data_IF_573568485889
#
_entry.id   IF_573568485889
#
_cell.length_a   1.000
_cell.length_b   1.000
_cell.length_c   1.000
_cell.angle_alpha   90.00
_cell.angle_beta   90.00
_cell.angle_gamma   90.00
#
_symmetry.space_group_name_H-M   'P 1'
#
loop_
_entity.id
_entity.type
_entity.pdbx_description
1 polymer ?
#
# COMPACT_ATOMS: atom_id res chain seq x y z
N UNK A 9 -12.42 20.54 1.24
CA UNK A 9 -12.98 19.47 2.08
C UNK A 9 -12.52 18.15 1.49
N UNK A 10 -11.75 17.35 2.22
CA UNK A 10 -11.22 16.10 1.71
C UNK A 10 -12.34 15.05 1.66
N UNK A 11 -12.10 13.95 0.96
CA UNK A 11 -12.99 12.81 0.85
C UNK A 11 -12.15 11.57 0.56
N UNK A 12 -12.80 10.40 0.46
CA UNK A 12 -12.15 9.19 0.01
C UNK A 12 -13.11 8.47 -0.92
N UNK A 13 -12.58 7.63 -1.81
CA UNK A 13 -13.39 6.82 -2.72
C UNK A 13 -12.70 5.48 -2.94
N UNK A 14 -13.37 4.60 -3.66
CA UNK A 14 -12.79 3.37 -4.18
C UNK A 14 -13.04 3.38 -5.67
N UNK A 15 -12.04 2.96 -6.46
CA UNK A 15 -12.15 2.69 -7.88
C UNK A 15 -11.14 1.60 -8.23
N UNK A 16 -11.11 1.20 -9.50
CA UNK A 16 -10.12 0.24 -9.98
C UNK A 16 -9.32 0.97 -11.05
N UNK A 17 -8.05 1.23 -10.77
CA UNK A 17 -7.18 1.98 -11.66
C UNK A 17 -5.87 1.22 -11.70
N UNK A 18 -5.38 0.86 -12.88
CA UNK A 18 -4.13 0.13 -12.97
C UNK A 18 -3.01 1.06 -12.51
N UNK A 19 -2.30 0.72 -11.43
CA UNK A 19 -1.24 1.57 -10.90
C UNK A 19 -0.17 1.82 -11.96
N UNK A 20 -0.04 0.92 -12.95
CA UNK A 20 0.93 1.07 -14.02
C UNK A 20 0.63 2.23 -14.96
N UNK A 21 -0.42 3.03 -14.72
CA UNK A 21 -0.56 4.32 -15.36
C UNK A 21 0.59 5.24 -14.93
N UNK A 22 0.98 5.15 -13.65
CA UNK A 22 1.93 6.00 -12.94
C UNK A 22 1.19 7.24 -12.45
N UNK A 23 0.53 7.12 -11.31
CA UNK A 23 -0.28 8.20 -10.77
C UNK A 23 0.64 9.23 -10.14
N UNK A 24 0.94 10.31 -10.88
CA UNK A 24 1.88 11.36 -10.49
C UNK A 24 1.59 11.92 -9.09
N UNK A 25 0.33 11.87 -8.67
CA UNK A 25 -0.12 12.36 -7.39
C UNK A 25 0.58 11.57 -6.28
N UNK A 26 0.55 10.23 -6.32
CA UNK A 26 1.38 9.43 -5.45
C UNK A 26 1.24 7.95 -5.85
N UNK A 27 2.30 7.15 -5.66
CA UNK A 27 2.26 5.73 -5.94
C UNK A 27 2.87 4.99 -4.74
N UNK A 28 2.23 3.91 -4.31
CA UNK A 28 2.65 3.11 -3.17
C UNK A 28 2.69 1.66 -3.65
N UNK A 29 3.64 0.86 -3.16
CA UNK A 29 3.84 -0.51 -3.61
C UNK A 29 4.32 -1.34 -2.42
N UNK A 30 4.06 -2.64 -2.42
CA UNK A 30 4.55 -3.55 -1.38
C UNK A 30 5.61 -4.45 -2.01
N UNK A 31 6.86 -4.30 -1.56
CA UNK A 31 8.02 -4.95 -2.17
C UNK A 31 8.62 -5.93 -1.17
N UNK A 32 9.24 -7.00 -1.65
CA UNK A 32 9.87 -7.94 -0.72
C UNK A 32 11.07 -7.26 -0.08
N UNK A 33 11.25 -7.42 1.23
CA UNK A 33 12.35 -6.79 1.95
C UNK A 33 13.71 -7.29 1.44
N UNK A 34 13.74 -8.47 0.81
CA UNK A 34 14.96 -9.09 0.32
C UNK A 34 15.24 -8.77 -1.15
N UNK A 35 14.33 -8.09 -1.85
CA UNK A 35 14.51 -7.78 -3.26
C UNK A 35 14.35 -9.01 -4.15
N UNK A 36 13.71 -10.07 -3.66
CA UNK A 36 13.40 -11.23 -4.49
C UNK A 36 12.09 -10.97 -5.22
N UNK A 37 11.95 -11.47 -6.46
CA UNK A 37 10.72 -11.38 -7.21
C UNK A 37 9.67 -12.33 -6.59
N UNK A 38 8.40 -12.06 -6.84
CA UNK A 38 7.29 -12.84 -6.29
C UNK A 38 6.77 -12.09 -5.08
N UNK A 39 6.07 -11.01 -5.38
CA UNK A 39 5.74 -9.91 -4.48
C UNK A 39 4.43 -9.29 -4.99
N UNK A 40 4.04 -8.12 -4.49
CA UNK A 40 2.72 -7.58 -4.77
C UNK A 40 2.69 -6.81 -6.08
N UNK A 41 1.86 -5.76 -6.14
CA UNK A 41 1.81 -4.86 -7.30
C UNK A 41 3.19 -4.24 -7.57
N UNK A 42 4.09 -4.22 -6.59
CA UNK A 42 5.47 -3.80 -6.80
C UNK A 42 6.11 -4.56 -7.95
N UNK A 43 5.78 -5.84 -8.14
CA UNK A 43 6.28 -6.63 -9.25
C UNK A 43 5.93 -5.97 -10.58
N UNK A 44 4.68 -5.55 -10.73
CA UNK A 44 4.19 -4.93 -11.95
C UNK A 44 4.93 -3.61 -12.20
N UNK A 45 4.99 -2.76 -11.17
CA UNK A 45 5.66 -1.47 -11.26
C UNK A 45 7.12 -1.66 -11.65
N UNK A 46 7.81 -2.63 -11.05
CA UNK A 46 9.19 -2.97 -11.32
C UNK A 46 9.37 -3.25 -12.81
N UNK A 47 8.46 -4.01 -13.42
CA UNK A 47 8.58 -4.31 -14.85
C UNK A 47 8.56 -3.05 -15.72
N UNK A 48 7.90 -1.97 -15.29
CA UNK A 48 8.05 -0.67 -15.96
C UNK A 48 9.33 0.05 -15.52
N UNK A 49 9.71 -0.04 -14.23
CA UNK A 49 10.73 0.78 -13.61
C UNK A 49 11.74 -0.11 -12.89
N UNK A 50 12.84 -0.49 -13.56
CA UNK A 50 13.85 -1.32 -12.95
C UNK A 50 14.46 -0.64 -11.72
N UNK A 51 14.72 0.67 -11.83
CA UNK A 51 15.34 1.44 -10.76
C UNK A 51 14.50 1.38 -9.48
N UNK A 52 13.15 1.30 -9.55
CA UNK A 52 12.32 1.22 -8.36
C UNK A 52 12.68 0.00 -7.50
N UNK A 53 13.01 -1.11 -8.14
CA UNK A 53 13.31 -2.36 -7.46
C UNK A 53 14.77 -2.39 -6.99
N UNK A 54 15.61 -1.55 -7.58
CA UNK A 54 17.04 -1.47 -7.31
C UNK A 54 17.24 -1.00 -5.87
N UNK A 55 17.87 -1.83 -5.04
CA UNK A 55 17.99 -1.60 -3.60
C UNK A 55 16.63 -1.21 -2.98
N UNK A 56 15.57 -1.91 -3.38
CA UNK A 56 14.25 -1.70 -2.78
C UNK A 56 14.17 -2.39 -1.41
N UNK A 57 15.20 -3.16 -1.03
CA UNK A 57 15.29 -3.79 0.27
C UNK A 57 15.10 -2.75 1.37
N UNK A 58 14.07 -2.93 2.19
CA UNK A 58 13.78 -2.08 3.33
C UNK A 58 13.31 -3.01 4.45
N UNK A 59 13.63 -2.71 5.71
CA UNK A 59 13.24 -3.55 6.82
C UNK A 59 11.72 -3.46 7.02
N UNK A 60 11.14 -4.49 7.63
CA UNK A 60 9.76 -4.42 8.07
C UNK A 60 9.66 -3.35 9.15
N UNK A 61 8.45 -2.84 9.43
CA UNK A 61 8.30 -1.82 10.47
C UNK A 61 8.52 -0.41 9.96
N UNK A 62 8.83 -0.23 8.67
CA UNK A 62 9.16 1.08 8.11
C UNK A 62 8.58 1.18 6.70
N UNK A 63 8.76 2.33 6.04
CA UNK A 63 8.54 2.44 4.61
C UNK A 63 9.72 3.21 4.02
N UNK A 64 10.04 2.96 2.74
CA UNK A 64 11.15 3.60 2.07
C UNK A 64 10.62 4.23 0.80
N UNK A 65 10.64 5.56 0.75
CA UNK A 65 10.34 6.29 -0.46
C UNK A 65 11.63 6.44 -1.24
N UNK A 66 11.54 6.29 -2.56
CA UNK A 66 12.63 6.62 -3.48
C UNK A 66 11.99 7.45 -4.60
N UNK A 67 12.75 8.29 -5.31
CA UNK A 67 12.18 9.10 -6.38
C UNK A 67 12.71 8.59 -7.71
N UNK A 68 11.85 8.02 -8.55
CA UNK A 68 12.29 7.37 -9.78
C UNK A 68 12.28 8.36 -10.93
N UNK A 69 12.99 9.48 -10.77
CA UNK A 69 12.99 10.56 -11.74
C UNK A 69 11.70 11.36 -11.60
N UNK A 70 10.60 10.82 -12.13
CA UNK A 70 9.27 11.39 -11.98
C UNK A 70 8.55 10.60 -10.90
N UNK A 71 7.82 11.28 -10.01
CA UNK A 71 6.95 10.74 -8.98
C UNK A 71 7.68 9.86 -7.94
N UNK A 72 7.26 9.95 -6.66
CA UNK A 72 7.84 9.17 -5.59
C UNK A 72 7.16 7.80 -5.53
N UNK A 73 7.96 6.75 -5.29
CA UNK A 73 7.48 5.40 -5.06
C UNK A 73 7.66 5.10 -3.58
N UNK A 74 6.57 4.96 -2.84
CA UNK A 74 6.63 4.60 -1.44
C UNK A 74 6.56 3.08 -1.36
N UNK A 75 7.69 2.44 -1.06
CA UNK A 75 7.74 1.01 -0.82
C UNK A 75 7.36 0.75 0.63
N UNK A 76 6.52 -0.26 0.87
CA UNK A 76 6.06 -0.62 2.20
C UNK A 76 6.25 -2.12 2.40
N UNK A 77 6.40 -2.54 3.66
CA UNK A 77 6.62 -3.92 4.01
C UNK A 77 5.55 -4.31 5.03
N UNK A 78 4.42 -4.82 4.54
CA UNK A 78 3.28 -5.16 5.38
C UNK A 78 3.12 -6.68 5.44
N UNK A 79 2.45 -7.30 4.46
CA UNK A 79 2.22 -8.74 4.41
C UNK A 79 3.53 -9.54 4.35
N UNK A 80 4.64 -8.88 4.04
CA UNK A 80 5.92 -9.54 3.86
C UNK A 80 6.60 -9.86 5.20
N UNK A 81 5.88 -9.74 6.32
CA UNK A 81 6.32 -10.14 7.65
C UNK A 81 6.40 -11.68 7.81
N UNK A 82 6.62 -12.47 6.76
CA UNK A 82 6.61 -13.92 6.89
C UNK A 82 7.74 -14.42 7.81
N UNK A 83 8.81 -13.64 7.94
CA UNK A 83 9.92 -13.91 8.85
C UNK A 83 9.64 -13.43 10.29
N UNK A 84 8.39 -13.12 10.63
CA UNK A 84 8.00 -12.48 11.88
C UNK A 84 6.74 -13.17 12.42
N UNK A 85 6.50 -13.09 13.73
CA UNK A 85 5.29 -13.67 14.33
C UNK A 85 4.06 -12.82 13.99
N UNK A 86 2.85 -13.32 14.29
CA UNK A 86 1.63 -12.53 14.10
C UNK A 86 1.62 -11.31 15.05
N UNK A 87 2.05 -11.46 16.31
CA UNK A 87 2.05 -10.37 17.28
C UNK A 87 2.97 -9.22 16.85
N UNK A 88 4.26 -9.51 16.65
CA UNK A 88 5.20 -8.50 16.18
C UNK A 88 4.71 -7.98 14.83
N UNK A 89 4.30 -8.88 13.95
CA UNK A 89 3.91 -8.58 12.60
C UNK A 89 2.80 -7.53 12.56
N UNK A 90 1.82 -7.61 13.46
CA UNK A 90 0.77 -6.60 13.53
C UNK A 90 1.36 -5.22 13.84
N UNK A 91 2.29 -5.15 14.80
CA UNK A 91 2.97 -3.91 15.19
C UNK A 91 3.78 -3.34 14.03
N UNK A 92 4.59 -4.16 13.38
CA UNK A 92 5.50 -3.74 12.32
C UNK A 92 4.68 -3.26 11.12
N UNK A 93 3.60 -3.96 10.82
CA UNK A 93 2.70 -3.66 9.72
C UNK A 93 2.01 -2.32 9.98
N UNK A 94 1.55 -2.11 11.22
CA UNK A 94 1.00 -0.84 11.67
C UNK A 94 2.01 0.30 11.50
N UNK A 95 3.26 0.07 11.91
CA UNK A 95 4.33 1.06 11.78
C UNK A 95 4.57 1.38 10.31
N UNK A 96 4.57 0.36 9.45
CA UNK A 96 4.71 0.53 8.01
C UNK A 96 3.60 1.43 7.49
N UNK A 97 2.36 1.26 7.96
CA UNK A 97 1.28 2.16 7.55
C UNK A 97 1.51 3.58 8.02
N UNK A 98 1.93 3.79 9.27
CA UNK A 98 2.18 5.15 9.72
C UNK A 98 3.24 5.80 8.86
N UNK A 99 4.29 5.06 8.50
CA UNK A 99 5.33 5.56 7.64
C UNK A 99 4.77 5.90 6.26
N UNK A 100 3.95 5.04 5.66
CA UNK A 100 3.36 5.28 4.34
C UNK A 100 2.57 6.59 4.39
N UNK A 101 1.63 6.70 5.32
CA UNK A 101 0.81 7.89 5.50
C UNK A 101 1.66 9.13 5.74
N UNK A 102 2.74 8.99 6.50
CA UNK A 102 3.65 10.08 6.81
C UNK A 102 4.34 10.56 5.54
N UNK A 103 4.83 9.66 4.69
CA UNK A 103 5.54 10.05 3.47
C UNK A 103 4.54 10.74 2.53
N UNK A 104 3.34 10.17 2.37
CA UNK A 104 2.27 10.72 1.55
C UNK A 104 1.97 12.16 1.97
N UNK A 105 1.62 12.35 3.25
CA UNK A 105 1.30 13.66 3.80
C UNK A 105 2.49 14.61 3.65
N UNK A 106 3.73 14.14 3.83
CA UNK A 106 4.90 15.00 3.64
C UNK A 106 5.04 15.47 2.20
N UNK A 107 4.65 14.64 1.22
CA UNK A 107 4.67 15.08 -0.17
C UNK A 107 3.66 16.20 -0.38
N UNK A 108 2.59 16.25 0.43
CA UNK A 108 1.62 17.33 0.41
C UNK A 108 0.86 17.35 -0.90
N UNK A 109 0.56 16.16 -1.42
CA UNK A 109 -0.04 16.00 -2.74
C UNK A 109 -1.56 16.09 -2.63
N UNK A 110 -2.21 16.39 -3.77
CA UNK A 110 -3.65 16.60 -3.79
C UNK A 110 -4.37 15.29 -3.49
N UNK A 111 -3.90 14.20 -4.09
CA UNK A 111 -4.52 12.90 -3.94
C UNK A 111 -3.43 11.84 -3.84
N UNK A 112 -3.84 10.59 -3.61
CA UNK A 112 -2.91 9.48 -3.49
C UNK A 112 -3.66 8.22 -3.89
N UNK A 113 -3.00 7.32 -4.62
CA UNK A 113 -3.57 6.04 -5.00
C UNK A 113 -2.82 4.99 -4.19
N UNK A 114 -3.54 4.25 -3.34
CA UNK A 114 -2.93 3.26 -2.48
C UNK A 114 -3.58 1.91 -2.81
N UNK A 115 -2.79 0.89 -3.15
CA UNK A 115 -3.32 -0.45 -3.30
C UNK A 115 -3.63 -0.98 -1.92
N UNK A 116 -4.55 -1.93 -1.83
CA UNK A 116 -4.74 -2.67 -0.60
C UNK A 116 -3.76 -3.83 -0.55
N UNK A 117 -3.12 -4.01 0.60
CA UNK A 117 -2.16 -5.07 0.90
C UNK A 117 -2.66 -5.79 2.16
N UNK A 118 -1.80 -6.59 2.79
CA UNK A 118 -2.13 -7.41 3.97
C UNK A 118 -2.89 -8.68 3.55
N UNK A 119 -2.96 -8.98 2.26
CA UNK A 119 -3.80 -10.03 1.70
C UNK A 119 -3.01 -11.33 1.54
N UNK A 120 -2.35 -11.80 2.60
CA UNK A 120 -1.77 -13.14 2.65
C UNK A 120 -0.65 -13.44 1.65
N UNK A 121 -0.25 -12.49 0.81
CA UNK A 121 0.56 -12.77 -0.39
C UNK A 121 1.88 -13.43 -0.03
N UNK A 122 2.45 -13.05 1.10
CA UNK A 122 3.73 -13.60 1.53
C UNK A 122 3.66 -14.26 2.90
N UNK A 123 2.62 -13.97 3.70
CA UNK A 123 2.48 -14.50 5.03
C UNK A 123 1.84 -15.89 4.97
N UNK A 124 1.02 -16.28 5.96
CA UNK A 124 0.44 -17.60 5.98
C UNK A 124 -0.84 -17.68 5.15
N UNK A 125 -0.79 -17.27 3.88
CA UNK A 125 -1.77 -17.61 2.86
C UNK A 125 -3.19 -17.19 3.21
N UNK A 126 -3.37 -16.14 4.02
CA UNK A 126 -4.68 -15.69 4.46
C UNK A 126 -4.82 -14.22 4.15
N UNK A 127 -5.87 -13.80 3.46
CA UNK A 127 -6.24 -12.39 3.48
C UNK A 127 -7.17 -12.17 4.68
N UNK A 128 -7.42 -10.92 5.00
CA UNK A 128 -8.43 -10.53 5.95
C UNK A 128 -9.07 -9.27 5.42
N UNK A 129 -10.21 -9.36 4.75
CA UNK A 129 -10.87 -8.18 4.20
C UNK A 129 -11.05 -7.12 5.27
N UNK A 130 -11.57 -7.49 6.45
CA UNK A 130 -11.73 -6.58 7.57
C UNK A 130 -10.40 -5.98 8.02
N UNK A 131 -9.33 -6.77 8.07
CA UNK A 131 -8.04 -6.31 8.57
C UNK A 131 -7.45 -5.28 7.61
N UNK A 132 -7.37 -5.61 6.32
CA UNK A 132 -6.96 -4.69 5.28
C UNK A 132 -7.78 -3.40 5.36
N UNK A 133 -9.10 -3.48 5.52
CA UNK A 133 -9.92 -2.28 5.62
C UNK A 133 -9.47 -1.43 6.81
N UNK A 134 -9.50 -1.98 8.03
CA UNK A 134 -9.20 -1.24 9.25
C UNK A 134 -7.83 -0.57 9.14
N UNK A 135 -6.84 -1.32 8.68
CA UNK A 135 -5.49 -0.83 8.50
C UNK A 135 -5.47 0.35 7.53
N UNK A 136 -6.09 0.21 6.34
CA UNK A 136 -6.15 1.29 5.38
C UNK A 136 -6.82 2.52 6.01
N UNK A 137 -7.93 2.34 6.73
CA UNK A 137 -8.61 3.43 7.42
C UNK A 137 -7.67 4.11 8.41
N UNK A 138 -6.81 3.37 9.11
CA UNK A 138 -5.87 3.97 10.06
C UNK A 138 -4.87 4.86 9.33
N UNK A 139 -4.32 4.37 8.22
CA UNK A 139 -3.39 5.14 7.40
C UNK A 139 -4.08 6.40 6.89
N UNK A 140 -5.33 6.24 6.45
CA UNK A 140 -6.17 7.26 5.84
C UNK A 140 -6.47 8.37 6.84
N UNK A 141 -6.73 8.00 8.10
CA UNK A 141 -6.93 8.91 9.21
C UNK A 141 -5.67 9.75 9.44
N UNK A 142 -4.52 9.25 8.99
CA UNK A 142 -3.23 9.90 9.09
C UNK A 142 -2.83 10.61 7.78
N UNK A 143 -3.80 10.92 6.91
CA UNK A 143 -3.57 11.66 5.68
C UNK A 143 -4.70 12.63 5.40
N UNK A 144 -4.37 13.86 4.99
CA UNK A 144 -5.36 14.88 4.63
C UNK A 144 -5.79 14.77 3.16
N UNK A 145 -4.95 14.17 2.32
CA UNK A 145 -5.11 14.19 0.88
C UNK A 145 -6.30 13.33 0.43
N UNK A 146 -6.88 13.65 -0.74
CA UNK A 146 -7.99 12.88 -1.29
C UNK A 146 -7.46 11.52 -1.74
N UNK A 147 -7.63 10.52 -0.89
CA UNK A 147 -7.09 9.20 -1.10
C UNK A 147 -8.12 8.29 -1.75
N UNK A 148 -7.65 7.40 -2.62
CA UNK A 148 -8.50 6.43 -3.26
C UNK A 148 -7.91 5.06 -2.95
N UNK A 149 -8.75 4.18 -2.44
CA UNK A 149 -8.39 2.79 -2.22
C UNK A 149 -8.63 2.13 -3.57
N UNK A 150 -7.63 1.39 -4.05
CA UNK A 150 -7.71 0.79 -5.37
C UNK A 150 -7.82 -0.72 -5.19
N UNK A 151 -8.77 -1.31 -5.90
CA UNK A 151 -9.10 -2.73 -5.81
C UNK A 151 -8.78 -3.41 -7.13
N UNK A 152 -8.88 -4.74 -7.17
CA UNK A 152 -8.47 -5.51 -8.34
C UNK A 152 -9.68 -6.27 -8.88
N UNK A 153 -10.08 -7.35 -8.19
CA UNK A 153 -11.26 -8.08 -8.57
C UNK A 153 -12.51 -7.20 -8.40
N UNK A 154 -13.50 -7.41 -9.25
CA UNK A 154 -14.77 -6.69 -9.25
C UNK A 154 -15.57 -7.02 -8.00
N UNK A 155 -15.70 -8.29 -7.64
CA UNK A 155 -16.56 -8.66 -6.52
C UNK A 155 -15.92 -8.22 -5.20
N UNK A 156 -14.59 -8.31 -5.11
CA UNK A 156 -13.85 -7.88 -3.94
C UNK A 156 -13.94 -6.34 -3.82
N UNK A 157 -13.85 -5.62 -4.94
CA UNK A 157 -14.09 -4.18 -4.96
C UNK A 157 -15.48 -3.89 -4.41
N UNK A 158 -16.48 -4.67 -4.82
CA UNK A 158 -17.84 -4.52 -4.34
C UNK A 158 -17.88 -4.58 -2.82
N UNK A 159 -17.22 -5.56 -2.19
CA UNK A 159 -17.19 -5.65 -0.73
C UNK A 159 -16.61 -4.37 -0.12
N UNK A 160 -15.51 -3.86 -0.66
CA UNK A 160 -14.94 -2.63 -0.13
C UNK A 160 -15.98 -1.52 -0.23
N UNK A 161 -16.70 -1.42 -1.35
CA UNK A 161 -17.73 -0.44 -1.56
C UNK A 161 -18.84 -0.59 -0.51
N UNK A 162 -19.21 -1.81 -0.14
CA UNK A 162 -20.17 -2.05 0.93
C UNK A 162 -19.63 -1.48 2.24
N UNK A 163 -18.33 -1.67 2.53
CA UNK A 163 -17.72 -1.10 3.72
C UNK A 163 -17.79 0.43 3.68
N UNK A 164 -17.60 1.07 2.52
CA UNK A 164 -17.72 2.52 2.38
C UNK A 164 -19.15 2.94 2.73
N UNK A 165 -20.16 2.28 2.16
CA UNK A 165 -21.56 2.57 2.44
C UNK A 165 -21.84 2.44 3.93
N UNK A 166 -21.21 1.47 4.59
CA UNK A 166 -21.41 1.15 5.99
C UNK A 166 -20.60 2.08 6.91
N UNK A 167 -19.71 2.90 6.37
CA UNK A 167 -18.86 3.80 7.12
C UNK A 167 -18.93 5.21 6.53
N UNK A 168 -19.87 6.02 7.04
CA UNK A 168 -20.10 7.37 6.61
C UNK A 168 -20.37 8.23 7.84
#
# INVERSE_FOLDING_TARGET
MKHHHHHHAPSYRVKRMDIAKNDEECVVNAANPRGLPGDGVCKAVYKKWPESFKNSATPVGTAKTVMCGTYPVIHAVGPNFSNYSESEGDRELAAAYREVAKEVTRLGVNSVAIPLLSTGVYSGGKDRLTQSLNHLFTAMDSTDADVVIYCRDKEWEKKISEAIQMRT
#
